data_IF_547527265080
#
_entry.id   IF_547527265080
#
_cell.length_a   1.000
_cell.length_b   1.000
_cell.length_c   1.000
_cell.angle_alpha   90.00
_cell.angle_beta   90.00
_cell.angle_gamma   90.00
#
_symmetry.space_group_name_H-M   'P 1'
#
loop_
_entity.id
_entity.type
_entity.pdbx_description
1 polymer ?
#
# COMPACT_ATOMS: atom_id res chain seq x y z
N UNK A 1 2.12 5.22 64.16
CA UNK A 1 0.94 6.06 64.83
C UNK A 1 1.36 7.59 64.64
N UNK A 2 0.83 7.98 64.11
CA UNK A 2 -0.22 9.42 64.19
C UNK A 2 0.71 10.60 64.96
N UNK A 3 0.72 11.86 64.45
CA UNK A 3 -0.12 12.70 64.31
C UNK A 3 0.55 13.87 63.79
N UNK A 4 -0.58 14.85 63.37
CA UNK A 4 -1.52 15.20 62.85
C UNK A 4 -1.36 16.47 61.79
N UNK A 5 -2.43 16.76 60.91
CA UNK A 5 -2.01 17.60 59.61
C UNK A 5 -2.67 19.47 60.41
N UNK A 6 -2.18 20.34 60.32
CA UNK A 6 -2.35 21.21 60.26
C UNK A 6 -2.71 21.85 59.31
N UNK A 7 -3.86 22.73 59.18
CA UNK A 7 -4.44 23.75 58.02
C UNK A 7 -4.99 24.48 59.22
N UNK A 8 -4.44 26.54 58.74
CA UNK A 8 -4.65 27.23 60.01
C UNK A 8 -6.26 28.03 58.52
N UNK A 9 -7.11 28.50 59.49
CA UNK A 9 -8.46 29.76 59.48
C UNK A 9 -7.89 30.78 57.97
N UNK A 10 -8.55 31.12 57.41
CA UNK A 10 -9.18 32.37 57.58
C UNK A 10 -9.89 32.60 56.32
N UNK A 11 -11.51 32.95 56.87
CA UNK A 11 -11.98 34.62 57.03
C UNK A 11 -12.91 34.63 55.78
N UNK A 12 -14.33 35.29 56.11
CA UNK A 12 -15.82 36.14 55.00
C UNK A 12 -15.23 37.63 54.93
N UNK A 13 -15.27 37.94 53.99
CA UNK A 13 -16.17 39.28 53.64
C UNK A 13 -17.07 39.09 52.41
N UNK A 14 -17.56 39.33 52.32
CA UNK A 14 -19.00 39.85 51.63
C UNK A 14 -18.99 40.98 50.19
N UNK A 15 -19.39 40.82 49.82
CA UNK A 15 -19.22 41.99 48.44
C UNK A 15 -20.69 41.92 47.22
N UNK A 16 -21.51 42.52 47.38
CA UNK A 16 -23.13 42.57 46.81
C UNK A 16 -23.20 42.28 45.56
N UNK A 17 -24.38 41.62 45.30
CA UNK A 17 -24.80 40.93 43.42
C UNK A 17 -24.57 41.81 43.08
N UNK A 18 -23.59 42.07 41.83
CA UNK A 18 -23.14 43.30 40.62
C UNK A 18 -24.44 42.07 39.51
N UNK A 19 -25.18 43.13 38.98
CA UNK A 19 -26.37 43.17 37.87
C UNK A 19 -25.15 42.13 36.30
N UNK A 20 -25.48 40.82 35.73
CA UNK A 20 -25.35 40.17 34.80
C UNK A 20 -24.72 41.62 33.75
N UNK A 21 -24.04 41.48 33.42
CA UNK A 21 -23.63 42.56 31.72
C UNK A 21 -24.38 41.62 30.73
N UNK A 22 -25.06 42.55 29.71
CA UNK A 22 -25.73 41.86 28.64
C UNK A 22 -24.37 40.76 27.86
N UNK A 23 -25.41 39.54 27.85
CA UNK A 23 -23.85 38.72 26.54
C UNK A 23 -24.37 38.95 25.34
N UNK A 24 -23.24 38.93 24.56
CA UNK A 24 -23.10 39.32 23.34
C UNK A 24 -23.77 38.10 22.51
N UNK A 25 -25.00 39.13 21.97
CA UNK A 25 -25.72 37.90 20.78
C UNK A 25 -24.68 37.37 19.57
N UNK A 26 -24.93 36.03 19.58
CA UNK A 26 -24.68 35.14 18.92
C UNK A 26 -24.56 35.42 17.39
N UNK A 27 -23.27 35.43 16.64
CA UNK A 27 -23.25 35.72 15.54
C UNK A 27 -24.18 35.16 14.58
N UNK A 28 -24.60 36.10 13.47
CA UNK A 28 -25.27 35.54 12.47
C UNK A 28 -24.79 33.74 11.92
N UNK A 29 -26.15 33.10 11.67
CA UNK A 29 -25.62 31.81 11.24
C UNK A 29 -25.49 32.08 9.97
N UNK A 30 -23.94 30.96 9.34
CA UNK A 30 -23.96 31.27 7.90
C UNK A 30 -24.95 30.78 6.94
N UNK A 31 -24.92 31.46 6.17
CA UNK A 31 -26.09 31.14 4.74
C UNK A 31 -25.90 29.63 4.40
N UNK A 32 -26.95 28.81 4.06
CA UNK A 32 -27.00 27.58 3.69
C UNK A 32 -25.82 27.71 2.42
N UNK A 33 -25.05 27.06 2.85
CA UNK A 33 -24.10 26.79 1.10
C UNK A 33 -24.43 26.18 0.18
N UNK A 34 -24.96 26.52 -0.32
CA UNK A 34 -25.75 26.00 -1.45
C UNK A 34 -25.33 24.49 -2.29
N UNK A 35 -25.72 23.68 -1.36
CA UNK A 35 -25.17 21.94 -1.48
C UNK A 35 -24.98 22.15 -3.21
N UNK A 36 -23.45 21.72 -3.52
CA UNK A 36 -23.35 21.51 -4.96
C UNK A 36 -23.91 19.80 -5.25
N UNK A 37 -25.14 20.17 -5.87
CA UNK A 37 -25.88 18.66 -6.37
C UNK A 37 -24.59 17.51 -6.65
N UNK A 38 -24.22 16.15 -6.43
CA UNK A 38 -23.82 15.26 -6.58
C UNK A 38 -23.85 15.41 -7.58
N UNK A 39 -23.09 15.00 -9.02
CA UNK A 39 -23.40 14.99 -10.09
C UNK A 39 -23.72 13.78 -10.27
N UNK A 40 -24.52 13.04 -10.58
CA UNK A 40 -25.05 11.61 -10.87
C UNK A 40 -23.97 10.80 -11.71
N UNK A 41 -23.97 9.63 -10.32
CA UNK A 41 -22.34 8.65 -10.96
C UNK A 41 -23.30 8.08 -12.17
N UNK A 42 -22.37 8.11 -13.13
CA UNK A 42 -22.46 7.80 -14.53
C UNK A 42 -22.76 6.37 -14.30
N UNK A 43 -24.15 5.97 -15.39
CA UNK A 43 -24.85 4.92 -15.26
C UNK A 43 -24.16 3.87 -14.98
N UNK A 44 -23.93 2.91 -14.39
CA UNK A 44 -23.47 1.41 -14.06
C UNK A 44 -23.65 1.02 -15.17
N UNK A 45 -22.25 0.29 -16.20
CA UNK A 45 -22.57 0.04 -17.18
C UNK A 45 -22.84 -1.20 -16.63
N UNK A 46 -23.82 -2.42 -17.59
CA UNK A 46 -24.36 -3.67 -17.43
C UNK A 46 -23.60 -4.84 -16.93
N UNK A 47 -23.51 -4.98 -15.68
CA UNK A 47 -22.90 -6.50 -15.51
C UNK A 47 -22.32 -7.18 -16.64
N UNK A 48 -21.68 -7.88 -16.90
CA UNK A 48 -20.76 -8.70 -18.44
C UNK A 48 -21.83 -10.04 -18.16
N UNK A 49 -22.83 -10.70 -18.76
CA UNK A 49 -23.62 -11.72 -18.62
C UNK A 49 -22.29 -12.85 -18.90
N UNK A 50 -21.46 -12.88 -19.76
CA UNK A 50 -20.25 -13.97 -20.12
C UNK A 50 -19.14 -13.86 -19.32
N UNK A 51 -18.59 -15.23 -19.04
CA UNK A 51 -17.32 -15.21 -19.20
C UNK A 51 -16.16 -14.31 -19.65
N UNK A 52 -14.91 -13.84 -19.08
CA UNK A 52 -14.56 -13.23 -19.63
C UNK A 52 -13.19 -14.02 -19.78
N UNK A 53 -12.49 -13.19 -20.50
CA UNK A 53 -10.84 -13.79 -21.04
C UNK A 53 -10.72 -12.88 -19.61
N UNK A 54 -9.02 -13.24 -19.57
CA UNK A 54 -8.25 -12.55 -18.38
C UNK A 54 -7.98 -10.33 -18.44
N UNK A 55 -7.98 -10.10 -20.09
CA UNK A 55 -7.66 -8.80 -19.85
C UNK A 55 -8.71 -8.24 -19.64
N UNK A 56 -10.45 -8.63 -20.06
CA UNK A 56 -11.24 -8.26 -19.44
C UNK A 56 -11.88 -8.28 -18.43
N UNK A 57 -11.21 -9.12 -17.97
CA UNK A 57 -11.60 -9.58 -15.98
C UNK A 57 -11.24 -8.46 -15.17
N UNK A 58 -9.17 -8.32 -15.95
CA UNK A 58 -8.88 -6.65 -14.96
C UNK A 58 -9.82 -5.89 -15.65
N UNK A 59 -10.47 -5.19 -16.60
CA UNK A 59 -10.96 -4.13 -16.71
C UNK A 59 -12.24 -4.36 -16.19
N UNK A 60 -12.85 -5.42 -15.77
CA UNK A 60 -14.04 -5.34 -15.11
C UNK A 60 -13.78 -5.16 -13.70
N UNK A 61 -12.84 -5.78 -12.82
CA UNK A 61 -12.22 -5.28 -11.84
C UNK A 61 -11.92 -4.07 -11.27
N UNK A 62 -11.52 -3.68 -12.34
CA UNK A 62 -10.91 -2.11 -12.54
C UNK A 62 -12.18 -1.40 -12.53
N UNK A 63 -13.07 -1.38 -12.96
CA UNK A 63 -14.33 -0.83 -12.30
C UNK A 63 -15.22 -1.00 -11.60
N UNK A 64 -14.91 -1.96 -11.25
CA UNK A 64 -15.66 -2.32 -9.51
C UNK A 64 -14.60 -1.90 -7.83
N UNK A 65 -13.32 -1.62 -8.35
CA UNK A 65 -12.22 -1.12 -7.39
C UNK A 65 -12.93 0.86 -7.95
N UNK A 66 -13.13 0.60 -8.92
CA UNK A 66 -13.54 2.41 -8.85
C UNK A 66 -14.99 2.73 -8.68
N UNK A 67 -15.70 2.25 -9.14
CA UNK A 67 -17.27 2.66 -8.09
C UNK A 67 -17.23 2.36 -6.75
N UNK A 68 -16.22 1.50 -5.94
CA UNK A 68 -15.96 1.45 -4.90
C UNK A 68 -15.10 2.43 -4.15
N UNK A 69 -14.21 3.23 -4.83
CA UNK A 69 -13.81 4.69 -4.49
C UNK A 69 -14.46 5.72 -4.66
N UNK A 70 -15.49 6.04 -5.91
CA UNK A 70 -16.33 6.83 -5.81
C UNK A 70 -17.52 6.57 -4.92
N UNK A 71 -17.33 5.75 -4.16
CA UNK A 71 -18.52 6.22 -3.02
C UNK A 71 -17.38 7.07 -1.87
N UNK A 72 -16.31 6.70 -1.77
CA UNK A 72 -15.48 7.81 -0.57
C UNK A 72 -15.32 9.06 -1.62
N UNK A 73 -15.88 9.54 -2.77
CA UNK A 73 -15.16 10.60 -3.66
C UNK A 73 -14.05 10.84 -3.80
N UNK A 74 -13.21 9.41 -3.95
CA UNK A 74 -11.96 9.22 -4.10
C UNK A 74 -12.03 9.39 -6.36
N UNK A 75 -10.94 9.72 -6.39
CA UNK A 75 -10.35 9.93 -7.96
C UNK A 75 -10.32 8.32 -8.32
N UNK A 76 -10.86 8.06 -9.55
CA UNK A 76 -10.59 6.74 -10.14
C UNK A 76 -8.90 6.66 -10.21
N UNK A 77 -8.58 4.91 -10.08
CA UNK A 77 -6.75 4.42 -10.59
C UNK A 77 -7.19 4.14 -11.26
N UNK A 78 -6.35 4.35 -12.48
CA UNK A 78 -5.55 3.86 -13.63
C UNK A 78 -5.16 2.25 -14.03
N UNK A 79 -5.73 1.20 -14.93
CA UNK A 79 -5.10 -0.12 -14.95
C UNK A 79 -3.78 -0.17 -15.23
N UNK A 80 -2.76 -0.72 -14.10
CA UNK A 80 -1.01 -0.60 -15.09
C UNK A 80 -1.45 -2.12 -15.79
N UNK A 81 -0.93 -2.20 -16.74
CA UNK A 81 -0.65 -3.30 -17.27
C UNK A 81 0.94 -3.52 -17.40
N UNK A 82 1.79 -3.11 -16.89
CA UNK A 82 3.05 -2.84 -16.25
C UNK A 82 3.32 -3.23 -15.16
N UNK A 83 4.75 -3.43 -14.63
CA UNK A 83 5.39 -3.89 -13.23
C UNK A 83 4.17 -4.53 -12.00
N UNK A 84 3.20 -3.58 -11.65
CA UNK A 84 2.03 -4.03 -11.03
C UNK A 84 1.53 -5.28 -10.96
N UNK A 85 1.33 -5.13 -12.64
CA UNK A 85 -0.01 -6.50 -13.03
C UNK A 85 1.02 -7.45 -12.70
N UNK A 86 2.22 -7.42 -13.42
CA UNK A 86 3.05 -8.73 -13.92
C UNK A 86 3.59 -9.54 -12.31
N UNK A 87 3.78 -8.38 -11.66
CA UNK A 87 4.14 -9.02 -10.20
C UNK A 87 3.23 -9.72 -9.38
N UNK A 88 1.90 -9.29 -10.05
CA UNK A 88 0.71 -9.52 -9.25
C UNK A 88 0.23 -10.79 -9.86
N UNK A 89 0.42 -10.65 -11.57
CA UNK A 89 -0.10 -11.82 -12.04
C UNK A 89 0.72 -13.28 -11.62
N UNK A 90 2.25 -12.80 -11.17
CA UNK A 90 2.75 -13.73 -11.12
C UNK A 90 2.39 -14.70 -9.70
N UNK A 91 2.22 -13.90 -8.74
CA UNK A 91 1.87 -14.54 -7.74
C UNK A 91 0.22 -14.91 -7.53
N UNK A 92 -0.39 -14.33 -8.34
CA UNK A 92 -1.96 -15.43 -9.06
C UNK A 92 -1.87 -16.56 -9.29
N UNK A 93 -0.85 -16.59 -9.85
CA UNK A 93 -0.78 -18.20 -10.55
C UNK A 93 0.16 -18.70 -9.57
N UNK A 94 0.89 -18.15 -8.60
CA UNK A 94 1.72 -18.95 -7.41
C UNK A 94 0.66 -19.43 -6.28
N UNK A 95 -0.02 -18.78 -6.07
CA UNK A 95 -1.01 -19.00 -4.71
C UNK A 95 -2.16 -20.27 -5.80
N UNK A 96 -2.69 -20.10 -7.05
CA UNK A 96 -3.13 -21.30 -7.57
C UNK A 96 -2.41 -22.71 -7.75
N UNK A 97 -1.11 -22.33 -7.96
CA UNK A 97 -0.32 -24.07 -8.30
C UNK A 97 -0.46 -24.43 -6.77
N UNK A 98 -0.20 -23.94 -5.60
CA UNK A 98 0.09 -23.92 -4.07
C UNK A 98 -1.17 -24.58 -3.41
N UNK A 99 -2.09 -23.69 -3.67
CA UNK A 99 -3.59 -24.13 -3.12
C UNK A 99 -3.47 -23.42 -2.01
N UNK A 100 -2.65 -21.74 -1.52
CA UNK A 100 -2.51 -21.24 -0.29
C UNK A 100 -2.70 -19.88 -0.77
N UNK A 101 -3.39 -18.75 0.50
CA UNK A 101 -3.51 -17.73 0.69
C UNK A 101 -2.53 -17.10 1.31
N UNK A 102 -1.63 -15.41 0.65
CA UNK A 102 -0.69 -14.98 1.72
C UNK A 102 -0.22 -14.12 0.49
N UNK A 103 0.28 -12.74 0.94
CA UNK A 103 1.07 -12.18 1.08
C UNK A 103 2.45 -12.36 0.35
N UNK A 104 3.18 -13.51 0.65
CA UNK A 104 4.42 -14.06 0.81
C UNK A 104 3.90 -15.03 -0.54
N UNK A 105 4.98 -14.90 -1.33
CA UNK A 105 5.26 -15.89 -2.69
C UNK A 105 6.17 -17.06 -2.04
N UNK A 106 5.68 -18.29 -2.35
CA UNK A 106 6.34 -19.57 -2.26
C UNK A 106 8.01 -19.37 -2.58
N UNK A 107 8.24 -18.77 -3.59
CA UNK A 107 9.99 -18.12 -3.29
C UNK A 107 10.17 -17.42 -1.92
N UNK A 108 9.50 -17.48 -1.06
CA UNK A 108 9.80 -16.03 0.04
C UNK A 108 9.85 -14.79 -0.38
N UNK A 109 9.03 -14.31 -1.38
CA UNK A 109 9.49 -13.32 -1.86
C UNK A 109 8.01 -12.38 -1.46
N UNK A 110 7.92 -10.68 -0.73
CA UNK A 110 6.84 -10.04 -0.39
C UNK A 110 6.65 -9.20 -1.77
N UNK A 111 5.22 -8.56 -1.93
CA UNK A 111 4.83 -7.85 -2.62
C UNK A 111 6.09 -6.60 -3.44
N UNK A 112 7.35 -6.23 -2.43
CA UNK A 112 7.60 -4.82 -3.01
C UNK A 112 8.68 -5.52 -3.67
N UNK A 113 9.46 -6.67 -3.18
CA UNK A 113 10.26 -7.72 -3.83
C UNK A 113 9.95 -7.96 -5.58
N UNK A 114 8.18 -8.51 -5.23
CA UNK A 114 8.03 -8.78 -6.75
C UNK A 114 7.74 -7.61 -7.62
N UNK A 115 7.15 -7.00 -7.13
CA UNK A 115 7.04 -5.82 -7.57
C UNK A 115 8.35 -5.00 -8.30
N UNK A 116 10.03 -4.60 -7.78
CA UNK A 116 11.17 -4.28 -8.34
C UNK A 116 11.59 -6.03 -9.12
N UNK A 117 11.08 -6.84 -9.05
CA UNK A 117 11.77 -7.75 -9.83
C UNK A 117 10.93 -7.87 -11.35
N UNK A 118 9.84 -7.27 -11.42
CA UNK A 118 9.20 -7.01 -12.66
C UNK A 118 9.07 -5.79 -13.02
N UNK A 119 10.16 -5.26 -12.36
CA UNK A 119 10.73 -3.79 -13.30
C UNK A 119 9.71 -2.26 -12.48
N UNK A 120 9.39 -2.60 -11.52
CA UNK A 120 8.34 -1.63 -10.49
C UNK A 120 9.71 -1.12 -9.58
N UNK A 121 8.69 0.27 -9.16
CA UNK A 121 9.82 1.29 -8.49
C UNK A 121 9.12 1.75 -7.61
N UNK A 122 7.77 2.14 -7.62
CA UNK A 122 6.51 2.75 -6.65
C UNK A 122 6.60 1.50 -5.30
N UNK A 123 6.36 2.57 -4.26
CA UNK A 123 5.52 2.32 -3.17
C UNK A 123 4.39 0.82 -3.44
N UNK A 124 4.20 -0.49 -3.76
CA UNK A 124 2.98 -1.45 -3.46
C UNK A 124 2.80 -1.41 -2.52
N UNK A 125 1.00 -1.50 -2.45
CA UNK A 125 0.18 -2.28 -1.54
C UNK A 125 -0.69 -3.23 -2.12
N UNK A 126 -0.50 -4.39 -1.41
CA UNK A 126 -1.52 -5.60 -1.98
C UNK A 126 -3.01 -5.84 -1.53
N UNK A 127 -3.61 -6.09 -2.36
CA UNK A 127 -5.16 -7.12 -1.72
C UNK A 127 -5.06 -8.57 -2.28
N UNK A 128 -4.86 -9.36 -1.80
CA UNK A 128 -4.93 -10.96 -2.12
C UNK A 128 -5.94 -11.76 -1.69
N UNK A 129 -6.81 -12.51 -2.52
CA UNK A 129 -7.95 -13.51 -2.25
C UNK A 129 -7.37 -14.57 -3.21
N UNK A 130 -7.53 -16.12 -2.13
CA UNK A 130 -7.26 -17.01 -3.23
C UNK A 130 -7.84 -17.89 -2.57
N UNK A 131 -7.86 -19.62 -2.33
CA UNK A 131 -8.05 -20.40 -1.49
C UNK A 131 -7.16 -20.88 -0.49
N UNK A 132 -7.22 -21.95 -0.06
CA UNK A 132 -6.22 -22.10 1.23
C UNK A 132 -6.13 -23.54 1.31
N UNK A 133 -6.76 -24.55 0.74
CA UNK A 133 -6.72 -26.34 0.43
C UNK A 133 -5.35 -27.06 0.26
N UNK A 134 -4.09 -26.33 -0.08
CA UNK A 134 -2.67 -26.67 0.14
C UNK A 134 -2.60 -27.81 -1.55
N UNK A 135 -3.85 -27.61 -2.33
CA UNK A 135 -4.26 -28.59 -3.61
C UNK A 135 -3.33 -27.63 -4.63
N UNK A 136 -2.17 -28.99 -5.18
CA UNK A 136 -1.38 -28.52 -6.23
C UNK A 136 -2.34 -28.44 -7.45
N UNK A 137 -2.03 -27.60 -8.52
CA UNK A 137 -3.01 -27.13 -9.30
C UNK A 137 -2.15 -26.88 -10.73
N UNK A 138 -2.69 -27.39 -11.90
CA UNK A 138 -2.37 -26.34 -13.07
C UNK A 138 -2.82 -25.56 -13.45
N UNK A 139 -2.13 -24.12 -13.40
CA UNK A 139 -3.48 -22.95 -14.29
C UNK A 139 -3.22 -22.77 -15.88
N UNK A 140 -4.71 -22.60 -15.33
CA UNK A 140 -5.26 -22.77 -17.06
C UNK A 140 -4.48 -21.25 -18.12
N UNK A 141 -3.77 -21.26 -18.87
CA UNK A 141 -3.36 -20.35 -19.63
C UNK A 141 -4.22 -19.58 -20.20
N UNK A 142 -5.97 -20.34 -20.24
CA UNK A 142 -6.91 -19.48 -21.21
C UNK A 142 -8.21 -19.24 -20.86
N UNK A 143 -7.71 -19.50 -19.24
CA UNK A 143 -9.12 -19.13 -18.51
C UNK A 143 -9.92 -18.13 -18.63
N UNK A 144 -11.04 -18.85 -18.62
CA UNK A 144 -12.53 -17.76 -18.54
C UNK A 144 -12.83 -17.19 -17.49
N UNK A 145 -13.18 -16.22 -16.79
CA UNK A 145 -13.60 -16.04 -15.43
C UNK A 145 -15.13 -15.72 -15.78
N UNK A 146 -15.84 -16.64 -14.81
CA UNK A 146 -17.07 -15.56 -14.24
C UNK A 146 -17.23 -14.60 -13.91
N UNK A 147 -17.84 -13.59 -14.69
CA UNK A 147 -17.76 -12.33 -14.01
C UNK A 147 -18.60 -11.87 -12.40
N UNK A 148 -19.03 -13.57 -11.58
CA UNK A 148 -20.05 -13.30 -10.84
C UNK A 148 -18.69 -13.35 -9.15
N UNK A 149 -17.79 -14.15 -10.20
CA UNK A 149 -16.43 -14.53 -9.16
C UNK A 149 -15.67 -12.83 -9.36
N UNK A 150 -15.80 -12.09 -10.01
CA UNK A 150 -14.89 -11.28 -9.63
C UNK A 150 -15.68 -10.02 -9.35
N UNK A 151 -16.79 -9.64 -9.29
CA UNK A 151 -17.87 -8.90 -7.84
C UNK A 151 -18.10 -9.56 -6.66
N UNK A 152 -17.96 -11.12 -6.25
CA UNK A 152 -17.38 -11.75 -5.53
C UNK A 152 -15.81 -11.23 -4.36
N UNK A 153 -14.77 -11.23 -5.82
CA UNK A 153 -13.96 -11.40 -4.85
C UNK A 153 -13.84 -9.63 -4.39
N UNK A 154 -14.58 -8.81 -5.15
CA UNK A 154 -14.06 -6.91 -4.92
C UNK A 154 -15.30 -7.57 -3.76
N UNK A 155 -16.40 -7.54 -3.68
CA UNK A 155 -17.12 -7.61 -2.33
C UNK A 155 -16.67 -8.02 -1.05
N UNK A 156 -15.54 -9.00 -1.12
CA UNK A 156 -15.14 -9.90 -0.15
C UNK A 156 -13.88 -8.49 0.56
N UNK A 157 -13.20 -7.54 -0.63
CA UNK A 157 -12.20 -7.23 0.05
C UNK A 157 -12.82 -5.76 0.96
N UNK A 158 -13.89 -5.09 0.02
CA UNK A 158 -14.53 -3.68 0.00
C UNK A 158 -15.63 -3.94 1.40
N UNK A 159 -16.09 -5.15 1.29
CA UNK A 159 -17.06 -4.73 2.54
C UNK A 159 -16.69 -5.35 3.77
N UNK A 160 -15.56 -5.62 4.21
CA UNK A 160 -14.39 -5.80 5.49
C UNK A 160 -14.85 -4.90 6.06
N UNK A 161 -15.15 -5.07 7.35
CA UNK A 161 -15.19 -3.87 8.66
C UNK A 161 -14.29 -3.94 9.88
N UNK A 162 -14.23 -2.75 10.38
CA UNK A 162 -13.08 -2.60 11.45
C UNK A 162 -12.68 -3.76 12.53
N UNK A 163 -12.23 -4.09 13.05
CA UNK A 163 -10.63 -4.11 12.72
C UNK A 163 -9.83 -4.25 12.02
N UNK A 164 -10.87 -5.79 10.52
CA UNK A 164 -10.01 -6.13 10.20
C UNK A 164 -10.49 -5.96 8.46
N UNK A 165 -10.24 -4.48 8.26
CA UNK A 165 -10.29 -4.04 6.91
C UNK A 165 -9.61 -3.20 6.36
N UNK A 166 -8.37 -4.10 6.34
CA UNK A 166 -6.90 -3.66 5.60
C UNK A 166 -7.31 -4.17 4.04
N UNK A 167 -7.87 -4.58 3.33
CA UNK A 167 -8.18 -4.59 2.02
C UNK A 167 -9.24 -2.81 1.44
N UNK A 168 -10.20 -3.11 2.49
CA UNK A 168 -11.23 -1.96 2.17
C UNK A 168 -9.98 -0.15 2.78
N UNK A 169 -9.50 -0.46 3.31
CA UNK A 169 -8.38 0.40 3.70
C UNK A 169 -7.67 0.83 2.73
N UNK A 170 -6.82 0.39 2.00
CA UNK A 170 -5.98 -0.36 0.94
C UNK A 170 -6.85 0.39 -0.57
N UNK A 171 -8.03 -0.20 -1.09
CA UNK A 171 -8.76 0.36 -1.89
C UNK A 171 -9.21 1.68 -1.35
N UNK A 172 -9.76 2.23 -1.04
CA UNK A 172 -9.93 3.82 0.01
C UNK A 172 -8.36 4.47 -0.10
N UNK A 173 -7.40 4.49 -0.30
CA UNK A 173 -6.31 4.85 -0.33
C UNK A 173 -6.25 6.27 -0.68
N UNK A 174 -6.36 7.28 -0.70
CA UNK A 174 -6.84 8.08 -1.59
C UNK A 174 -5.60 8.82 -2.15
N UNK A 175 -4.62 8.03 -2.07
CA UNK A 175 -2.90 8.37 -2.84
C UNK A 175 -2.95 7.44 -3.73
N UNK A 176 -3.51 6.41 -3.96
CA UNK A 176 -3.06 5.18 -4.96
C UNK A 176 -3.98 6.35 -6.42
N UNK A 177 -3.02 5.83 -7.16
CA UNK A 177 -3.25 6.32 -8.67
C UNK A 177 -2.88 5.22 -9.67
N UNK A 178 -2.91 4.37 -9.57
CA UNK A 178 -2.63 3.40 -10.27
C UNK A 178 -2.62 1.49 -9.83
N UNK A 179 -3.42 0.88 -10.21
CA UNK A 179 -3.30 -0.84 -9.75
C UNK A 179 -3.62 -1.50 -10.95
N UNK A 180 -2.09 -2.54 -10.50
CA UNK A 180 -2.30 -3.84 -11.44
C UNK A 180 -2.74 -4.42 -10.74
N UNK A 181 -3.45 -5.67 -11.55
CA UNK A 181 -4.75 -6.82 -11.42
C UNK A 181 -4.08 -7.96 -12.12
N UNK A 182 -3.47 -8.82 -10.93
CA UNK A 182 -3.52 -10.43 -11.29
C UNK A 182 -4.44 -11.00 -11.40
N UNK A 183 -5.10 -12.29 -12.00
CA UNK A 183 -6.03 -13.20 -12.64
C UNK A 183 -5.39 -14.11 -12.97
N UNK A 184 -5.28 -15.43 -12.30
CA UNK A 184 -5.13 -16.54 -12.07
C UNK A 184 -6.55 -17.85 -12.41
N UNK A 185 -6.51 -18.67 -12.72
CA UNK A 185 -7.65 -19.79 -12.40
C UNK A 185 -6.96 -21.49 -12.48
N UNK A 186 -7.55 -22.11 -11.92
CA UNK A 186 -6.58 -23.46 -11.87
C UNK A 186 -7.57 -23.88 -13.33
N UNK A 187 -6.87 -25.61 -14.05
CA UNK A 187 -7.85 -25.96 -14.61
C UNK A 187 -8.92 -26.72 -14.17
N UNK A 188 -9.84 -26.94 -15.01
CA UNK A 188 -11.37 -27.91 -14.44
C UNK A 188 -10.56 -29.05 -14.81
N UNK A 189 -11.38 -29.25 -13.58
CA UNK A 189 -11.00 -31.26 -13.74
C UNK A 189 -12.59 -31.60 -13.65
N UNK A 190 -12.83 -33.28 -13.91
CA UNK A 190 -14.07 -33.73 -13.24
C UNK A 190 -14.17 -33.49 -11.88
N UNK A 191 -13.50 -33.26 -11.49
CA UNK A 191 -13.75 -34.20 -9.82
C UNK A 191 -12.98 -32.59 -9.23
N UNK A 192 -13.03 -31.20 -9.63
CA UNK A 192 -12.44 -30.14 -9.27
C UNK A 192 -13.41 -28.81 -10.27
N UNK A 193 -13.95 -28.10 -9.91
CA UNK A 193 -14.39 -26.58 -10.39
C UNK A 193 -13.40 -25.21 -9.99
N UNK A 194 -13.30 -25.18 -11.59
CA UNK A 194 -12.00 -24.10 -11.27
C UNK A 194 -12.28 -22.97 -10.67
N UNK A 195 -11.44 -22.53 -9.45
CA UNK A 195 -11.48 -21.01 -8.88
C UNK A 195 -10.86 -20.58 -9.38
N UNK A 196 -11.10 -18.98 -9.31
CA UNK A 196 -10.06 -17.70 -10.00
C UNK A 196 -9.67 -17.33 -8.53
N UNK A 197 -8.22 -16.96 -8.73
CA UNK A 197 -7.50 -16.35 -7.33
C UNK A 197 -7.44 -14.73 -8.12
N UNK A 198 -7.07 -13.72 -7.42
CA UNK A 198 -7.35 -12.82 -7.66
C UNK A 198 -5.91 -11.97 -6.49
N UNK A 199 -5.46 -10.89 -7.32
CA UNK A 199 -4.20 -9.85 -6.74
C UNK A 199 -4.46 -8.53 -7.29
N UNK A 200 -4.55 -7.57 -6.20
CA UNK A 200 -4.60 -5.77 -6.69
C UNK A 200 -3.80 -5.04 -5.77
N UNK A 201 -2.31 -4.79 -6.70
CA UNK A 201 -1.19 -4.39 -6.53
C UNK A 201 -1.49 -2.49 -6.87
N UNK A 202 -1.43 -2.16 -5.49
CA UNK A 202 -1.84 -0.68 -6.11
C UNK A 202 -0.40 0.37 -5.69
N UNK A 203 -0.58 1.14 -6.52
CA UNK A 203 1.00 1.85 -7.03
C UNK A 203 0.12 3.46 -6.47
N UNK A 204 0.73 4.52 -5.78
CA UNK A 204 1.05 5.76 -6.04
C UNK A 204 1.17 6.82 -6.94
N UNK A 205 2.22 5.77 -7.43
CA UNK A 205 3.04 7.13 -9.00
C UNK A 205 3.38 8.27 -8.47
N UNK A 206 3.94 8.57 -7.43
CA UNK A 206 5.12 9.84 -7.00
C UNK A 206 6.17 10.17 -7.67
N UNK A 207 6.22 9.98 -8.32
CA UNK A 207 7.93 10.06 -9.40
C UNK A 207 8.23 9.65 -10.26
N UNK A 208 9.36 9.33 -10.65
CA UNK A 208 10.41 8.26 -11.42
C UNK A 208 11.69 8.27 -10.61
N UNK A 209 12.09 6.60 -11.28
CA UNK A 209 13.02 6.65 -9.73
C UNK A 209 14.30 5.91 -11.17
N UNK A 210 15.54 6.58 -10.92
CA UNK A 210 16.33 5.80 -11.98
C UNK A 210 16.81 4.42 -11.21
N UNK A 211 16.80 3.14 -12.13
CA UNK A 211 17.06 2.13 -12.04
C UNK A 211 18.78 1.37 -10.89
N UNK A 212 17.97 0.75 -10.26
CA UNK A 212 19.19 -0.18 -9.29
C UNK A 212 19.52 -1.26 -9.77
N UNK A 213 20.63 -1.65 -9.88
CA UNK A 213 21.16 -3.05 -10.13
C UNK A 213 20.56 -4.12 -9.70
N UNK A 214 20.31 -5.26 -9.99
CA UNK A 214 19.33 -6.13 -9.39
C UNK A 214 20.21 -6.87 -7.96
N UNK A 215 21.43 -7.08 -8.35
CA UNK A 215 22.62 -7.84 -7.55
C UNK A 215 23.62 -6.64 -7.42
N UNK A 216 24.24 -6.83 -6.20
CA UNK A 216 25.25 -5.93 -5.82
C UNK A 216 26.17 -6.97 -4.73
N UNK A 217 28.15 -6.38 -4.09
CA UNK A 217 28.46 -7.08 -3.58
C UNK A 217 28.37 -6.45 -2.21
N UNK A 218 28.53 -6.85 -1.15
CA UNK A 218 28.60 -6.24 0.54
C UNK A 218 29.53 -4.94 0.15
N UNK A 219 29.46 -3.73 0.56
CA UNK A 219 29.90 -2.58 0.75
C UNK A 219 30.03 -2.20 -0.94
N UNK A 220 29.82 -2.32 -1.52
CA UNK A 220 28.87 -1.81 -3.01
C UNK A 220 28.18 -0.52 -2.67
N UNK A 221 28.73 0.48 -3.43
CA UNK A 221 28.48 1.95 -3.23
C UNK A 221 27.08 1.73 -4.63
N UNK A 222 25.71 2.33 -4.52
CA UNK A 222 25.28 2.49 -5.41
C UNK A 222 24.58 3.55 -5.40
N UNK A 223 24.06 4.33 -6.67
CA UNK A 223 23.44 5.79 -6.99
C UNK A 223 22.00 5.36 -6.78
N UNK A 224 20.91 6.31 -6.49
CA UNK A 224 19.94 6.24 -5.70
C UNK A 224 19.06 7.72 -6.38
N UNK A 225 18.71 7.91 -7.12
CA UNK A 225 17.91 9.05 -7.57
C UNK A 225 16.49 8.67 -8.20
N UNK A 226 15.82 9.95 -7.34
CA UNK A 226 14.59 10.30 -7.98
C UNK A 226 14.29 11.92 -8.14
N UNK A 227 13.17 11.66 -9.41
CA UNK A 227 12.09 12.75 -9.82
C UNK A 227 10.51 13.04 -9.29
N UNK A 228 10.28 13.76 -8.47
CA UNK A 228 8.86 13.45 -7.61
C UNK A 228 8.14 14.75 -8.17
N UNK A 229 6.77 14.23 -8.24
CA UNK A 229 5.97 15.23 -8.79
C UNK A 229 5.65 16.15 -7.78
N UNK A 230 5.31 17.42 -8.76
CA UNK A 230 5.39 18.63 -7.99
C UNK A 230 4.51 18.65 -6.36
N UNK A 231 4.74 19.35 -6.03
CA UNK A 231 4.21 19.09 -4.44
C UNK A 231 4.26 17.85 -3.14
N UNK A 232 5.23 16.86 -3.89
CA UNK A 232 5.96 15.97 -3.26
C UNK A 232 7.80 16.25 -2.58
N UNK A 233 7.63 16.33 -1.83
CA UNK A 233 8.92 17.14 -1.44
C UNK A 233 9.98 15.70 -1.16
N UNK A 234 10.77 15.45 -1.43
CA UNK A 234 12.01 14.66 -1.07
C UNK A 234 12.35 14.98 0.29
N UNK A 235 12.58 13.98 1.27
CA UNK A 235 13.39 13.88 2.48
C UNK A 235 14.39 12.96 2.86
N UNK A 236 14.38 11.94 2.39
CA UNK A 236 15.72 11.26 2.17
C UNK A 236 15.63 10.26 1.62
N UNK A 237 16.61 8.63 1.81
CA UNK A 237 17.02 7.58 1.65
C UNK A 237 16.89 7.12 2.50
N UNK A 238 16.05 5.43 2.65
CA UNK A 238 16.16 4.49 3.60
C UNK A 238 17.32 3.40 2.88
N UNK A 239 17.40 2.68 3.95
CA UNK A 239 18.38 1.31 3.67
C UNK A 239 18.13 0.62 4.81
N UNK A 240 17.19 -0.57 4.45
CA UNK A 240 17.16 -1.95 5.06
C UNK A 240 17.09 -3.06 4.62
N UNK A 241 17.76 -3.83 5.32
CA UNK A 241 18.21 -5.33 5.31
C UNK A 241 17.22 -6.39 5.90
N UNK A 242 17.08 -7.51 5.00
CA UNK A 242 16.08 -8.67 5.56
C UNK A 242 17.20 -10.11 5.26
N UNK A 243 17.00 -10.78 5.67
CA UNK A 243 17.31 -12.26 5.28
C UNK A 243 16.89 -12.65 3.46
N UNK A 244 17.55 -13.37 3.02
CA UNK A 244 17.49 -13.80 1.49
C UNK A 244 15.71 -14.21 1.67
N UNK A 245 15.07 -14.25 0.65
CA UNK A 245 13.99 -15.15 1.04
C UNK A 245 14.38 -16.85 0.73
N UNK A 246 13.89 -17.38 0.69
CA UNK A 246 13.88 -18.66 1.22
C UNK A 246 12.30 -19.53 1.06
N UNK A 247 12.15 -20.80 0.21
CA UNK A 247 11.21 -21.23 -0.16
C UNK A 247 10.19 -21.34 1.52
N UNK A 248 8.94 -21.55 0.88
CA UNK A 248 8.09 -21.52 1.74
C UNK A 248 7.00 -22.66 1.33
N UNK A 249 6.88 -23.45 1.92
CA UNK A 249 5.37 -24.61 1.97
C UNK A 249 4.07 -23.25 2.08
N UNK A 250 2.97 -24.53 1.69
CA UNK A 250 1.37 -23.54 1.57
C UNK A 250 1.24 -23.70 2.64
N UNK A 251 1.42 -24.57 3.68
CA UNK A 251 0.78 -24.14 5.41
C UNK A 251 1.85 -23.39 6.06
N UNK A 252 2.77 -22.94 5.39
CA UNK A 252 3.50 -21.78 6.17
C UNK A 252 2.97 -20.53 5.76
N UNK A 253 2.56 -20.92 4.35
CA UNK A 253 2.07 -19.63 3.72
C UNK A 253 0.61 -19.25 4.41
N UNK A 254 -0.36 -20.09 4.54
CA UNK A 254 -1.57 -19.98 5.11
C UNK A 254 -1.35 -19.47 6.71
N UNK A 255 -0.63 -19.45 7.39
CA UNK A 255 0.12 -18.98 8.68
C UNK A 255 0.27 -17.61 8.93
N UNK A 256 0.58 -17.54 7.37
CA UNK A 256 1.47 -15.77 7.69
C UNK A 256 0.30 -15.03 6.78
N UNK A 257 -0.47 -13.97 8.13
CA UNK A 257 -1.54 -12.96 7.74
C UNK A 257 -0.65 -11.88 7.55
N UNK A 258 0.41 -11.05 7.82
CA UNK A 258 0.88 -10.19 7.80
C UNK A 258 2.61 -10.11 7.59
N UNK A 259 2.57 -9.49 6.74
CA UNK A 259 4.67 -8.72 6.44
C UNK A 259 4.45 -7.79 6.99
N UNK A 260 5.73 -7.08 7.54
CA UNK A 260 6.21 -5.84 7.54
C UNK A 260 7.16 -5.51 6.79
N UNK A 261 7.01 -4.06 6.56
CA UNK A 261 8.05 -3.68 5.51
C UNK A 261 9.37 -3.33 6.69
N UNK A 262 10.22 -4.03 6.55
CA UNK A 262 11.58 -3.80 7.41
C UNK A 262 11.65 -2.24 7.79
N UNK A 263 11.63 -1.50 9.04
CA UNK A 263 12.29 -0.37 9.39
C UNK A 263 13.70 0.13 8.85
N UNK A 264 14.04 1.01 7.88
CA UNK A 264 15.71 1.05 8.03
C UNK A 264 16.41 0.69 8.88
N UNK A 265 18.19 0.52 8.64
CA UNK A 265 18.75 0.71 9.53
C UNK A 265 19.63 1.94 9.78
N UNK A 266 19.12 2.41 8.51
CA UNK A 266 19.95 3.64 8.36
C UNK A 266 19.09 4.74 7.36
N UNK A 267 18.80 5.65 7.30
CA UNK A 267 18.11 6.94 7.02
C UNK A 267 19.25 8.10 6.63
N UNK A 268 19.39 8.60 5.16
CA UNK A 268 19.96 9.39 4.56
C UNK A 268 19.11 10.56 4.49
N UNK A 269 19.29 11.73 5.44
CA UNK A 269 18.40 12.53 4.76
C UNK A 269 18.90 13.92 4.28
N UNK A 270 18.29 14.30 3.52
CA UNK A 270 19.02 15.77 3.12
C UNK A 270 19.15 16.79 4.42
N UNK A 271 19.66 18.12 3.57
CA UNK A 271 20.47 19.26 4.40
C UNK A 271 19.07 19.37 5.70
N UNK A 272 19.99 19.79 6.79
CA UNK A 272 19.37 19.52 7.93
C UNK A 272 18.92 19.28 8.93
N UNK A 273 19.39 17.51 8.76
CA UNK A 273 19.78 16.73 9.75
C UNK A 273 21.26 16.10 9.32
N UNK A 274 21.22 15.74 10.68
CA UNK A 274 22.63 14.49 11.17
C UNK A 274 22.34 13.46 10.15
N UNK A 275 23.18 12.77 9.79
CA UNK A 275 23.42 11.44 8.77
C UNK A 275 25.25 11.52 8.15
N UNK A 276 25.26 10.21 8.53
CA UNK A 276 26.78 9.84 7.67
C UNK A 276 26.68 10.22 5.99
N UNK A 277 26.27 10.47 5.39
CA UNK A 277 25.67 10.72 4.19
C UNK A 277 24.63 11.68 3.76
N UNK A 278 24.62 13.06 3.60
CA UNK A 278 23.52 13.68 2.87
C UNK A 278 22.88 13.49 1.57
N UNK A 279 21.64 13.24 1.06
CA UNK A 279 20.99 13.17 0.54
C UNK A 279 20.92 14.39 -0.52
N UNK A 280 21.18 14.75 -1.44
CA UNK A 280 21.37 15.96 -2.55
C UNK A 280 20.04 16.14 -2.71
N UNK A 281 19.18 17.76 -2.33
CA UNK A 281 17.94 17.48 -2.79
C UNK A 281 18.07 19.16 -3.50
N UNK A 282 17.26 18.70 -4.69
CA UNK A 282 17.08 20.34 -5.78
C UNK A 282 16.02 20.28 -6.46
N UNK A 283 15.05 21.16 -5.79
CA UNK A 283 13.48 21.04 -5.78
C UNK A 283 12.74 19.68 -5.66
N UNK A 284 11.87 19.47 -6.37
CA UNK A 284 11.50 17.46 -6.41
C UNK A 284 11.93 16.19 -6.86
N UNK A 285 13.59 16.60 -6.81
CA UNK A 285 15.12 15.86 -7.20
C UNK A 285 15.51 15.45 -5.86
N UNK A 286 16.03 14.20 -5.68
CA UNK A 286 16.90 13.54 -5.00
C UNK A 286 17.83 12.85 -5.34
N UNK A 287 19.36 13.06 -4.74
CA UNK A 287 20.58 11.98 -5.43
C UNK A 287 20.95 12.12 -4.27
N UNK A 288 21.40 10.45 -4.03
CA UNK A 288 22.31 10.17 -2.94
C UNK A 288 23.42 9.06 -3.56
N UNK A 289 24.85 8.96 -3.30
CA UNK A 289 25.47 7.93 -2.99
C UNK A 289 25.29 6.86 -2.47
N UNK A 290 25.44 5.67 -1.69
CA UNK A 290 25.00 5.43 -0.86
C UNK A 290 25.79 4.01 -0.33
N UNK A 291 26.74 3.21 0.75
CA UNK A 291 26.88 1.72 0.86
C UNK A 291 25.79 1.08 1.26
N UNK A 292 25.70 -0.07 0.89
CA UNK A 292 25.00 -1.46 0.68
C UNK A 292 26.09 -2.53 2.11
N UNK A 293 25.77 -1.60 3.17
CA UNK A 293 26.68 -2.21 4.50
C UNK A 293 25.80 -1.45 5.68
N UNK A 294 25.15 -3.42 5.78
CA UNK A 294 24.62 -3.51 7.35
C UNK A 294 25.59 -4.81 7.71
N UNK A 295 26.42 -4.28 8.40
CA UNK A 295 27.29 -4.75 9.24
C UNK A 295 28.02 -6.04 8.58
N UNK A 296 28.15 -5.34 7.41
CA UNK A 296 28.66 -6.52 6.13
C UNK A 296 28.30 -7.68 6.31
N UNK A 297 26.90 -7.78 6.39
CA UNK A 297 26.16 -8.83 6.06
C UNK A 297 25.43 -8.75 4.05
N UNK A 298 25.36 -10.08 3.56
CA UNK A 298 24.58 -10.15 2.73
C UNK A 298 23.03 -9.94 2.95
N UNK A 299 22.20 -10.11 2.16
CA UNK A 299 21.02 -9.98 2.28
C UNK A 299 20.12 -9.23 1.11
N UNK A 300 18.45 -9.30 1.13
CA UNK A 300 17.96 -8.51 0.23
C UNK A 300 18.22 -7.31 0.94
N UNK A 301 18.21 -6.23 0.58
CA UNK A 301 18.34 -4.78 0.71
C UNK A 301 17.34 -4.13 0.34
N UNK A 302 16.47 -3.51 0.91
CA UNK A 302 15.30 -2.62 0.26
C UNK A 302 15.82 -0.73 0.62
N UNK A 303 16.19 -0.43 -0.49
CA UNK A 303 15.90 1.04 -1.34
C UNK A 303 14.96 1.96 -1.06
N UNK A 304 15.02 2.88 0.08
CA UNK A 304 13.25 3.38 -0.15
C UNK A 304 13.61 4.71 -0.07
N UNK A 305 12.88 5.16 -0.73
CA UNK A 305 12.42 6.92 -1.21
C UNK A 305 11.45 7.56 -0.07
N UNK A 306 11.68 8.75 0.53
CA UNK A 306 11.26 9.42 1.43
C UNK A 306 11.04 10.63 1.03
N UNK A 307 9.46 11.13 1.34
CA UNK A 307 8.81 12.29 1.35
C UNK A 307 8.01 12.71 1.72
N UNK A 308 7.69 14.10 1.94
CA UNK A 308 6.40 14.73 2.82
C UNK A 308 5.41 14.97 1.33
N UNK A 309 4.47 14.69 1.50
CA UNK A 309 3.17 14.57 0.67
C UNK A 309 2.79 16.46 1.02
N UNK A 310 1.96 16.35 -0.25
CA UNK A 310 0.85 17.90 -0.07
C UNK A 310 -0.25 17.93 1.15
N UNK A 311 0.25 19.01 2.10
CA UNK A 311 -1.11 19.00 3.12
C UNK A 311 -0.32 18.09 4.38
N UNK A 312 0.72 17.29 4.18
CA UNK A 312 1.34 16.59 5.36
C UNK A 312 2.74 17.11 5.57
N UNK A 313 3.22 16.50 7.09
CA UNK A 313 4.71 16.92 7.43
C UNK A 313 5.14 15.25 8.11
N UNK A 314 4.11 14.10 7.85
CA UNK A 314 4.58 12.90 7.86
C UNK A 314 5.20 12.35 6.50
N UNK A 315 6.13 11.52 7.13
CA UNK A 315 7.53 10.97 5.89
C UNK A 315 6.72 9.88 5.73
N UNK A 316 6.76 9.84 4.11
CA UNK A 316 5.78 8.91 3.51
C UNK A 316 6.99 8.20 2.71
N UNK A 317 7.15 6.67 2.66
CA UNK A 317 7.83 6.23 1.16
C UNK A 317 7.06 6.18 0.43
N UNK A 318 8.02 6.82 -1.04
CA UNK A 318 6.62 7.07 -1.78
C UNK A 318 7.62 6.13 -2.89
N UNK A 319 8.68 5.35 -2.55
CA UNK A 319 9.41 4.31 -3.58
C UNK A 319 9.96 3.87 -2.88
N UNK A 320 10.08 1.96 -3.23
CA UNK A 320 10.65 0.98 -2.45
C UNK A 320 11.42 0.31 -3.68
N UNK A 321 12.65 -0.40 -3.18
CA UNK A 321 13.22 -1.08 -4.30
C UNK A 321 14.12 -2.03 -3.58
N UNK A 322 14.12 -3.70 -4.65
CA UNK A 322 14.97 -4.31 -3.60
C UNK A 322 16.24 -4.68 -4.32
N UNK A 323 17.26 -5.23 -3.97
CA UNK A 323 18.52 -5.66 -4.10
C UNK A 323 18.75 -6.96 -3.87
N UNK A 324 19.35 -7.66 -4.42
CA UNK A 324 20.33 -8.94 -4.12
C UNK A 324 21.60 -8.90 -3.58
N UNK A 325 21.66 -8.55 -2.21
CA UNK A 325 23.66 -8.19 -1.62
C UNK A 325 23.94 -9.89 -1.48
N UNK A 326 25.48 -10.19 -1.91
CA UNK A 326 25.88 -11.11 -1.80
C UNK A 326 27.50 -11.03 -1.15
#
# INVERSE_FOLDING_TARGET
MRSAVLVLLTACAGSAPSAPAPVPAPPPAPAPVASKSAEPSPPQAAAPTKPLTIPEARRYMLTLINRDRATAGLAPVELDEGAPTLAGQAHAEDMVRLGYLGHWGSDGSVPEQRHTEAGGADMVLENALCFTDEQKRDVDPKALIAPAEIERAEALYFNEVPPNDGHRRNILKASHSRVGIGVAQSKETAKELAVPCFTQEFVDGYGTYTPLPKTAKVGATIHVEANLKPGVRPTGVGLARVALPKPLSASELNKRRSYPVPKPYQVYWGPGFVTPIQAKINGTNIAIDVPLDDKKQPGLYEVSVWAKLPGSEEQTMVGLRTIVVD
#
